data_IF_857547379773
#
_entry.id   IF_857547379773
#
_cell.length_a   1.000
_cell.length_b   1.000
_cell.length_c   1.000
_cell.angle_alpha   90.00
_cell.angle_beta   90.00
_cell.angle_gamma   90.00
#
_symmetry.space_group_name_H-M   'P 1'
#
loop_
_entity.id
_entity.type
_entity.pdbx_description
1 polymer ?
#
# COMPACT_ATOMS: atom_id res chain seq x y z
N UNK A 1 23.44 21.35 -29.12
CA UNK A 1 24.27 20.64 -27.60
C UNK A 1 23.17 19.80 -26.49
N UNK A 2 23.19 18.99 -26.44
CA UNK A 2 22.11 18.44 -25.18
C UNK A 2 22.18 18.87 -23.87
N UNK A 3 21.18 19.12 -23.32
CA UNK A 3 21.65 19.50 -21.58
C UNK A 3 21.66 18.30 -21.01
N UNK A 4 22.58 18.43 -19.82
CA UNK A 4 22.56 17.62 -18.65
C UNK A 4 21.32 17.90 -17.70
N UNK A 5 21.17 16.84 -17.16
CA UNK A 5 20.28 16.42 -16.01
C UNK A 5 21.24 17.39 -14.85
N UNK A 6 20.81 18.66 -14.67
CA UNK A 6 21.73 19.88 -13.51
C UNK A 6 21.61 19.02 -12.72
N UNK A 7 22.52 18.77 -11.08
CA UNK A 7 22.15 18.43 -10.18
C UNK A 7 22.99 19.35 -9.56
N UNK A 8 22.79 20.45 -9.22
CA UNK A 8 23.38 21.76 -8.51
C UNK A 8 23.93 21.38 -7.21
N UNK A 9 25.37 20.48 -6.90
CA UNK A 9 25.74 20.22 -5.97
C UNK A 9 27.17 20.02 -6.27
N UNK A 10 28.33 20.22 -5.78
CA UNK A 10 29.25 19.90 -5.12
C UNK A 10 30.27 18.95 -5.76
N UNK A 11 31.71 18.91 -5.72
CA UNK A 11 32.81 18.55 -6.16
C UNK A 11 32.69 16.52 -5.53
N UNK A 12 32.30 15.81 -6.04
CA UNK A 12 32.58 14.11 -5.05
C UNK A 12 31.94 13.32 -5.95
N UNK A 13 32.48 12.66 -7.05
CA UNK A 13 32.57 11.79 -7.67
C UNK A 13 31.15 10.55 -7.32
N UNK A 14 30.04 10.82 -7.80
CA UNK A 14 28.47 9.90 -8.07
C UNK A 14 28.69 9.61 -9.50
N UNK A 15 28.59 8.53 -9.92
CA UNK A 15 28.61 7.67 -11.50
C UNK A 15 26.98 7.65 -11.97
N UNK A 16 26.09 8.51 -12.60
CA UNK A 16 24.99 8.83 -13.29
C UNK A 16 24.42 7.36 -13.50
N UNK A 17 23.59 6.92 -12.89
CA UNK A 17 22.71 5.48 -13.35
C UNK A 17 21.53 5.85 -13.64
N UNK A 18 21.14 4.95 -14.82
CA UNK A 18 19.79 5.62 -15.65
C UNK A 18 18.49 5.48 -14.59
N UNK A 19 17.84 6.37 -14.89
CA UNK A 19 15.95 6.27 -14.76
C UNK A 19 15.83 5.28 -15.61
N UNK A 20 14.66 4.29 -15.24
CA UNK A 20 13.97 3.65 -15.80
C UNK A 20 12.61 3.72 -16.32
N UNK A 21 11.86 4.16 -17.37
CA UNK A 21 10.03 4.19 -17.17
C UNK A 21 9.84 3.00 -17.90
N UNK A 22 8.55 2.67 -17.85
CA UNK A 22 7.74 1.89 -18.19
C UNK A 22 6.45 2.73 -18.94
N UNK A 23 6.17 1.84 -20.31
CA UNK A 23 4.53 2.13 -20.91
C UNK A 23 3.96 0.92 -21.18
N UNK A 24 3.00 1.16 -21.09
CA UNK A 24 1.47 -0.03 -21.57
C UNK A 24 1.71 0.27 -23.08
N UNK A 25 1.82 -0.87 -23.77
CA UNK A 25 1.01 -0.09 -24.76
C UNK A 25 0.18 -2.11 -25.10
N UNK A 26 -1.08 -1.83 -25.79
CA UNK A 26 -1.90 -2.68 -25.91
C UNK A 26 -2.23 -3.39 -27.38
N UNK A 27 -1.89 -4.28 -27.98
CA UNK A 27 -2.31 -4.68 -29.11
C UNK A 27 -3.82 -4.55 -29.70
N UNK A 28 -4.04 -3.95 -31.22
CA UNK A 28 -5.33 -3.81 -31.00
C UNK A 28 -6.30 -4.88 -31.81
N UNK A 29 -7.03 -5.63 -30.90
CA UNK A 29 -8.03 -5.93 -31.27
C UNK A 29 -9.40 -6.18 -30.28
N UNK A 30 -10.23 -6.10 -31.07
CA UNK A 30 -11.48 -5.32 -30.79
C UNK A 30 -12.07 -6.32 -29.39
N UNK A 31 -11.95 -5.34 -28.25
CA UNK A 31 -12.86 -5.12 -27.42
C UNK A 31 -12.69 -4.00 -26.41
N UNK A 32 -13.49 -3.35 -26.07
CA UNK A 32 -12.96 -2.12 -25.49
C UNK A 32 -12.48 -2.16 -24.04
N UNK A 33 -11.22 -1.78 -24.07
CA UNK A 33 -9.90 -2.04 -23.09
C UNK A 33 -9.46 -0.35 -22.75
N UNK A 34 -9.74 -0.63 -20.82
CA UNK A 34 -9.36 0.75 -20.75
C UNK A 34 -7.63 0.96 -20.77
N UNK A 35 -6.89 1.99 -21.30
CA UNK A 35 -6.37 2.35 -21.39
C UNK A 35 -5.37 3.08 -20.03
N UNK A 36 -4.90 2.20 -19.76
CA UNK A 36 -4.24 1.74 -18.34
C UNK A 36 -2.83 2.09 -18.46
N UNK A 37 -2.43 3.80 -18.69
CA UNK A 37 -1.16 3.84 -18.65
C UNK A 37 -0.23 3.99 -16.79
N UNK A 38 0.32 3.40 -16.75
CA UNK A 38 1.39 3.47 -15.87
C UNK A 38 2.76 4.48 -15.74
N UNK A 39 3.20 5.01 -14.75
CA UNK A 39 4.63 6.12 -14.93
C UNK A 39 5.14 5.51 -13.45
N UNK A 40 6.21 4.60 -13.68
CA UNK A 40 6.79 3.99 -12.38
C UNK A 40 8.17 4.90 -12.74
N UNK A 41 8.25 6.31 -12.40
CA UNK A 41 9.55 6.93 -12.27
C UNK A 41 9.69 6.77 -10.73
N UNK A 42 10.98 5.67 -10.58
CA UNK A 42 11.76 6.02 -9.49
C UNK A 42 13.08 4.92 -9.46
N UNK A 43 14.22 5.45 -8.67
CA UNK A 43 15.24 3.95 -8.42
C UNK A 43 14.74 3.69 -7.24
N UNK A 44 14.60 2.10 -8.06
CA UNK A 44 14.40 1.10 -7.07
C UNK A 44 13.76 0.14 -7.94
N UNK A 45 14.25 -1.12 -8.88
CA UNK A 45 13.57 -2.24 -9.15
C UNK A 45 13.99 -3.27 -8.22
N UNK A 46 13.04 -3.28 -7.05
CA UNK A 46 13.04 -4.36 -6.16
C UNK A 46 12.09 -5.50 -7.09
N UNK A 47 12.41 -6.50 -6.75
CA UNK A 47 11.90 -8.12 -6.79
C UNK A 47 10.19 -7.72 -6.80
N UNK A 48 9.76 -7.54 -5.77
CA UNK A 48 8.33 -7.23 -5.74
C UNK A 48 7.95 -6.36 -7.29
N UNK A 49 8.36 -5.26 -7.24
CA UNK A 49 8.00 -4.55 -8.94
C UNK A 49 8.12 -5.26 -10.03
N UNK A 50 9.05 -6.38 -9.83
CA UNK A 50 9.29 -7.30 -11.14
C UNK A 50 8.21 -8.44 -10.94
N UNK A 51 7.98 -8.73 -10.23
CA UNK A 51 6.77 -9.81 -10.13
C UNK A 51 5.44 -9.30 -10.11
N UNK A 52 5.10 -8.13 -9.66
CA UNK A 52 4.02 -7.28 -10.28
C UNK A 52 3.77 -7.23 -11.62
N UNK A 53 5.38 -6.32 -12.33
CA UNK A 53 5.15 -6.38 -13.63
C UNK A 53 4.75 -7.25 -14.27
N UNK A 54 5.70 -8.53 -14.12
CA UNK A 54 5.15 -10.02 -14.97
C UNK A 54 3.67 -10.40 -14.78
N UNK A 55 3.23 -10.37 -13.40
CA UNK A 55 1.86 -10.57 -13.17
C UNK A 55 0.89 -9.66 -14.02
N UNK A 56 1.38 -8.44 -14.53
CA UNK A 56 0.31 -7.41 -15.26
C UNK A 56 0.51 -8.30 -16.42
N UNK A 57 1.67 -8.67 -16.86
CA UNK A 57 1.98 -9.37 -18.35
C UNK A 57 0.99 -10.65 -18.39
N UNK A 58 0.89 -11.45 -17.57
CA UNK A 58 0.85 -13.05 -16.94
C UNK A 58 -0.95 -12.85 -17.42
N UNK A 59 -1.16 -11.31 -16.75
CA UNK A 59 -3.21 -11.67 -16.25
C UNK A 59 -3.75 -10.49 -17.78
N UNK A 60 -3.39 -10.01 -18.30
CA UNK A 60 -3.54 -8.90 -19.47
C UNK A 60 -2.92 -8.84 -20.76
N UNK A 61 -2.12 -10.69 -20.73
CA UNK A 61 -1.76 -10.65 -21.97
C UNK A 61 -0.57 -9.18 -22.84
N UNK A 62 0.10 -8.26 -22.07
CA UNK A 62 0.87 -7.23 -21.98
C UNK A 62 2.57 -7.57 -22.33
N UNK A 63 2.82 -7.05 -23.34
CA UNK A 63 4.27 -6.75 -23.46
C UNK A 63 4.70 -5.35 -22.69
N UNK A 64 5.27 -5.51 -22.35
CA UNK A 64 6.59 -4.06 -21.53
C UNK A 64 8.20 -3.90 -22.43
N UNK A 65 7.79 -3.27 -22.67
CA UNK A 65 8.64 -3.33 -23.78
C UNK A 65 9.77 -2.16 -23.03
N UNK A 66 11.01 -2.54 -22.49
CA UNK A 66 11.88 -1.66 -21.83
C UNK A 66 12.82 -1.39 -22.82
N UNK A 67 12.45 0.26 -22.42
CA UNK A 67 13.47 1.28 -23.45
C UNK A 67 14.78 1.50 -22.86
N UNK A 68 15.34 0.97 -23.21
CA UNK A 68 16.91 1.55 -22.49
C UNK A 68 17.21 2.95 -22.45
N UNK A 69 16.77 3.99 -23.35
CA UNK A 69 16.70 5.29 -23.35
C UNK A 69 15.75 6.18 -23.44
N UNK A 70 14.96 6.31 -22.72
CA UNK A 70 13.34 7.52 -23.86
C UNK A 70 13.92 8.97 -22.73
N UNK A 71 14.34 9.76 -23.87
CA UNK A 71 13.94 11.25 -23.76
C UNK A 71 12.84 11.66 -23.62
N UNK A 72 12.20 12.34 -22.23
CA UNK A 72 10.79 13.02 -22.04
C UNK A 72 9.69 12.41 -22.64
N UNK A 73 8.88 11.22 -22.86
CA UNK A 73 7.70 11.39 -22.76
C UNK A 73 7.14 11.75 -21.04
N UNK A 74 6.43 12.97 -21.73
CA UNK A 74 5.73 13.50 -20.54
C UNK A 74 4.19 12.92 -21.08
N UNK A 75 3.72 11.93 -20.70
CA UNK A 75 1.88 12.36 -20.34
C UNK A 75 1.37 13.12 -19.69
N UNK A 76 1.30 14.21 -20.18
CA UNK A 76 0.94 15.32 -18.96
C UNK A 76 -0.54 15.25 -18.94
N UNK A 77 -1.14 14.48 -17.70
CA UNK A 77 -2.15 14.55 -17.53
C UNK A 77 -1.93 15.40 -15.69
N UNK A 78 -2.38 16.84 -16.83
CA UNK A 78 -2.45 18.08 -15.67
C UNK A 78 -3.13 18.23 -14.46
N UNK A 79 -2.86 17.53 -13.51
CA UNK A 79 -3.05 17.73 -12.12
C UNK A 79 -1.98 18.74 -11.90
N UNK A 80 -2.41 20.03 -11.12
CA UNK A 80 -1.17 20.40 -10.69
C UNK A 80 -0.83 20.07 -9.62
N UNK A 81 0.13 19.03 -9.79
CA UNK A 81 0.98 17.99 -8.59
C UNK A 81 2.23 19.43 -8.01
N UNK A 82 1.73 19.78 -7.43
CA UNK A 82 2.81 21.18 -7.26
C UNK A 82 4.12 20.47 -6.43
N UNK A 83 4.01 19.82 -5.85
CA UNK A 83 4.77 19.29 -4.80
C UNK A 83 6.18 17.74 -5.51
N UNK A 84 7.27 18.32 -5.26
CA UNK A 84 8.49 17.71 -5.54
C UNK A 84 8.63 16.24 -5.64
N UNK A 85 7.63 15.58 -5.33
CA UNK A 85 7.65 13.82 -5.22
C UNK A 85 6.62 13.09 -6.03
N UNK A 86 7.06 12.75 -7.18
CA UNK A 86 6.48 11.84 -7.83
C UNK A 86 5.95 10.65 -7.53
N UNK A 87 5.14 10.28 -6.58
CA UNK A 87 3.98 9.02 -6.10
C UNK A 87 4.04 8.26 -7.20
N UNK A 88 3.41 7.34 -7.04
CA UNK A 88 2.20 6.21 -7.59
C UNK A 88 1.36 7.18 -7.89
N UNK A 89 0.59 6.87 -9.46
CA UNK A 89 -0.45 7.59 -9.91
C UNK A 89 -0.82 6.75 -10.51
N UNK A 90 -2.29 6.84 -10.83
CA UNK A 90 -3.24 6.23 -11.26
C UNK A 90 -4.57 7.05 -12.29
N UNK A 91 -5.00 6.80 -13.70
CA UNK A 91 -5.68 7.85 -14.02
C UNK A 91 -6.84 7.92 -13.74
N UNK A 92 -7.67 6.77 -13.13
CA UNK A 92 -8.75 6.97 -12.16
C UNK A 92 -8.44 5.78 -10.90
N UNK A 93 -9.03 5.94 -10.07
CA UNK A 93 -9.09 4.63 -8.68
C UNK A 93 -9.83 3.29 -9.32
N UNK A 94 -10.58 3.48 -10.24
CA UNK A 94 -11.04 2.02 -10.94
C UNK A 94 -10.50 1.22 -11.81
N UNK A 95 -9.24 2.34 -12.49
CA UNK A 95 -8.43 1.49 -13.01
C UNK A 95 -7.32 0.35 -12.23
N UNK A 96 -7.34 0.42 -10.99
CA UNK A 96 -6.53 -0.71 -10.50
C UNK A 96 -7.04 -1.66 -9.33
N UNK A 97 -8.75 -1.33 -9.47
CA UNK A 97 -9.87 -2.18 -9.35
C UNK A 97 -9.58 -3.00 -10.14
N UNK A 98 -9.54 -3.04 -11.59
CA UNK A 98 -9.52 -3.69 -13.09
C UNK A 98 -8.39 -4.22 -12.92
N UNK A 99 -7.49 -3.78 -12.53
CA UNK A 99 -5.76 -4.78 -13.08
C UNK A 99 -5.76 -5.97 -11.42
N UNK A 100 -6.09 -5.07 -10.25
CA UNK A 100 -6.28 -5.91 -8.81
C UNK A 100 -7.29 -7.20 -9.20
N UNK A 101 -8.84 -7.03 -9.50
CA UNK A 101 -9.46 -8.09 -10.19
C UNK A 101 -9.17 -8.96 -10.79
N UNK A 102 -8.21 -8.79 -12.54
CA UNK A 102 -7.94 -9.63 -13.41
C UNK A 102 -6.69 -9.70 -13.06
N UNK A 103 -5.72 -9.81 -11.97
CA UNK A 103 -4.45 -10.66 -11.40
C UNK A 103 -5.11 -11.84 -10.82
N UNK A 104 -6.31 -10.81 -9.34
CA UNK A 104 -6.37 -11.87 -8.31
C UNK A 104 -7.51 -13.32 -9.42
N UNK A 105 -7.74 -13.27 -9.98
CA UNK A 105 -9.07 -14.21 -11.15
C UNK A 105 -7.64 -15.30 -11.73
N UNK A 106 -7.22 -14.24 -12.80
CA UNK A 106 -5.84 -14.86 -12.99
C UNK A 106 -4.84 -16.32 -12.59
N UNK A 107 -4.71 -15.42 -10.87
CA UNK A 107 -4.06 -16.62 -10.20
C UNK A 107 -4.97 -17.50 -8.83
N UNK A 108 -6.40 -17.43 -9.76
CA UNK A 108 -7.23 -18.41 -9.05
C UNK A 108 -6.82 -17.84 -7.11
N UNK A 109 -7.15 -16.86 -6.76
CA UNK A 109 -6.92 -16.37 -5.71
C UNK A 109 -8.01 -16.07 -5.32
N UNK A 110 -9.12 -15.76 -6.06
CA UNK A 110 -10.64 -15.74 -5.45
C UNK A 110 -11.23 -17.19 -4.66
N UNK A 111 -10.37 -18.01 -5.11
CA UNK A 111 -10.73 -18.92 -4.52
C UNK A 111 -10.97 -19.33 -2.60
N UNK A 112 -10.09 -18.21 -2.42
CA UNK A 112 -10.36 -18.21 -0.85
C UNK A 112 -11.50 -18.64 -0.23
N UNK A 113 -12.07 -19.05 1.29
CA UNK A 113 -13.52 -19.65 1.17
C UNK A 113 -14.13 -18.54 1.43
N UNK A 114 -15.49 -18.23 1.01
CA UNK A 114 -16.66 -17.24 1.03
C UNK A 114 -16.74 -17.11 2.37
N UNK A 115 -16.10 -17.77 3.07
CA UNK A 115 -16.13 -16.99 4.71
C UNK A 115 -15.29 -16.18 5.50
N UNK A 116 -14.59 -16.06 4.40
CA UNK A 116 -13.40 -14.76 4.69
C UNK A 116 -13.96 -13.83 3.92
N UNK A 117 -15.14 -12.94 4.04
CA UNK A 117 -15.87 -11.85 3.26
C UNK A 117 -14.80 -10.61 3.66
N UNK A 118 -13.65 -10.69 2.70
CA UNK A 118 -12.88 -9.16 3.03
C UNK A 118 -13.75 -8.40 1.68
N UNK A 119 -13.46 -7.21 1.97
CA UNK A 119 -14.18 -6.28 1.15
C UNK A 119 -16.00 -6.19 1.65
N UNK A 120 -16.70 -5.10 1.10
CA UNK A 120 -18.04 -4.79 1.39
C UNK A 120 -19.07 -6.04 1.79
N UNK A 121 -19.56 -5.88 2.72
CA UNK A 121 -20.71 -7.07 2.66
C UNK A 121 -21.65 -7.08 1.53
N UNK A 122 -21.81 -7.89 1.27
CA UNK A 122 -23.05 -8.00 0.29
C UNK A 122 -24.25 -8.69 0.86
N UNK A 123 -25.10 -7.50 0.72
CA UNK A 123 -26.72 -8.19 1.99
C UNK A 123 -27.62 -8.70 1.32
N UNK A 124 -27.67 -9.79 1.72
CA UNK A 124 -28.71 -10.53 1.40
C UNK A 124 -29.32 -11.64 2.77
N UNK A 125 -28.08 -12.20 3.24
CA UNK A 125 -28.47 -12.77 4.77
C UNK A 125 -28.11 -12.88 6.15
N UNK A 126 -27.03 -12.21 6.78
CA UNK A 126 -26.65 -11.96 7.98
C UNK A 126 -26.41 -10.60 8.70
N UNK A 127 -26.91 -9.91 7.59
CA UNK A 127 -27.20 -8.28 8.51
C UNK A 127 -27.64 -8.27 9.46
N UNK A 128 -28.49 -8.99 9.95
CA UNK A 128 -29.13 -8.93 11.20
C UNK A 128 -28.66 -8.00 12.54
N UNK A 129 -28.88 -6.68 12.74
CA UNK A 129 -28.50 -5.97 13.68
C UNK A 129 -27.14 -5.99 13.90
N UNK A 130 -25.97 -6.38 13.22
CA UNK A 130 -24.80 -6.08 13.54
C UNK A 130 -24.07 -5.18 12.21
N UNK A 131 -23.20 -3.99 12.89
CA UNK A 131 -22.34 -3.51 11.88
C UNK A 131 -21.36 -4.63 11.67
N UNK A 132 -20.96 -4.46 10.19
CA UNK A 132 -19.94 -5.94 9.95
C UNK A 132 -18.31 -4.68 10.46
N UNK A 133 -17.46 -5.96 10.89
CA UNK A 133 -16.19 -5.79 10.79
C UNK A 133 -15.56 -6.16 10.17
N UNK A 134 -14.10 -5.22 9.27
CA UNK A 134 -13.34 -4.99 9.05
C UNK A 134 -12.17 -6.28 9.15
N UNK A 135 -11.55 -7.27 8.24
CA UNK A 135 -10.89 -8.11 8.71
C UNK A 135 -9.23 -6.78 8.72
N UNK A 136 -8.27 -7.09 9.42
CA UNK A 136 -6.93 -6.34 9.98
C UNK A 136 -5.68 -7.51 9.83
N UNK A 137 -5.14 -6.86 8.34
CA UNK A 137 -3.78 -8.07 8.38
C UNK A 137 -2.55 -7.05 9.13
N UNK A 138 -2.14 -7.60 10.35
CA UNK A 138 -0.88 -7.35 10.88
C UNK A 138 0.39 -7.65 10.08
N UNK A 139 0.97 -6.82 9.46
CA UNK A 139 2.43 -7.48 8.34
C UNK A 139 3.43 -6.42 9.43
N UNK A 140 3.82 -7.30 9.92
CA UNK A 140 5.45 -7.03 11.01
C UNK A 140 6.76 -7.06 10.12
N UNK A 141 8.11 -7.20 10.21
CA UNK A 141 9.24 -7.23 9.36
C UNK A 141 10.11 -7.82 10.11
N UNK A 142 11.38 -8.70 9.22
CA UNK A 142 12.20 -9.09 9.83
C UNK A 142 13.38 -8.32 9.83
N UNK A 143 14.49 -8.15 10.97
CA UNK A 143 15.23 -6.78 11.43
C UNK A 143 15.31 -5.66 11.16
N UNK A 144 15.45 -4.57 10.25
CA UNK A 144 15.54 -2.83 10.38
C UNK A 144 13.67 -2.48 10.40
N UNK A 145 13.20 -1.94 11.10
CA UNK A 145 11.70 -1.46 11.30
C UNK A 145 10.70 -2.22 12.05
N UNK A 146 11.38 -3.29 12.13
CA UNK A 146 10.48 -4.12 13.22
C UNK A 146 9.46 -3.76 13.96
N UNK A 147 8.43 -3.91 14.33
CA UNK A 147 7.65 -3.10 15.66
C UNK A 147 7.89 -4.35 16.42
N UNK A 148 8.08 -3.69 17.69
CA UNK A 148 8.61 -4.86 18.68
C UNK A 148 7.46 -4.91 19.97
N UNK A 149 6.80 -4.08 19.81
CA UNK A 149 5.38 -3.95 20.36
C UNK A 149 4.41 -4.81 20.02
N UNK A 150 4.12 -5.29 18.89
CA UNK A 150 3.24 -5.53 17.98
C UNK A 150 2.05 -6.62 18.59
N UNK A 151 2.22 -7.24 19.72
CA UNK A 151 1.43 -8.08 20.44
C UNK A 151 0.41 -6.95 21.56
N UNK A 152 0.91 -6.14 22.03
CA UNK A 152 0.11 -5.40 22.51
C UNK A 152 -0.63 -4.14 21.62
N UNK A 153 -0.27 -4.13 20.51
CA UNK A 153 -1.29 -3.50 19.63
C UNK A 153 -2.40 -3.91 18.97
N UNK A 154 -2.07 -5.01 18.79
CA UNK A 154 -2.94 -6.82 18.74
C UNK A 154 -4.22 -6.92 19.70
N UNK A 155 -3.72 -6.26 21.24
CA UNK A 155 -4.33 -6.74 22.26
C UNK A 155 -5.10 -5.80 22.39
N UNK A 156 -4.51 -4.66 22.27
CA UNK A 156 -5.48 -3.34 22.19
C UNK A 156 -6.37 -3.21 21.63
N UNK A 157 -5.99 -3.66 20.33
CA UNK A 157 -7.01 -3.71 19.34
C UNK A 157 -8.31 -4.41 19.61
N UNK A 158 -7.84 -5.40 20.05
CA UNK A 158 -8.47 -6.86 20.44
C UNK A 158 -9.70 -6.51 21.30
N UNK A 159 -8.86 -6.01 22.52
CA UNK A 159 -10.01 -5.29 23.76
C UNK A 159 -10.91 -4.22 23.69
N UNK A 160 -10.15 -3.46 22.28
CA UNK A 160 -11.20 -2.26 21.92
C UNK A 160 -13.18 -2.77 21.49
N UNK A 161 -12.61 -3.96 20.57
CA UNK A 161 -14.21 -4.59 20.10
C UNK A 161 -14.33 -5.78 20.25
N UNK A 162 -13.73 -6.29 20.53
CA UNK A 162 -14.02 -7.94 21.01
C UNK A 162 -14.91 -7.52 22.59
N UNK A 163 -15.45 -6.27 22.94
CA UNK A 163 -16.34 -6.34 24.01
C UNK A 163 -17.84 -7.11 23.86
N UNK A 164 -18.33 -7.74 24.37
CA UNK A 164 -19.82 -8.06 24.67
C UNK A 164 -20.71 -6.53 24.67
N UNK A 165 -21.92 -7.09 23.83
CA UNK A 165 -22.62 -6.13 23.51
C UNK A 165 -23.56 -5.55 25.22
N UNK A 166 -22.21 -4.68 26.06
CA UNK A 166 -23.42 -4.03 27.27
C UNK A 166 -24.33 -3.32 26.65
N UNK A 167 -24.17 -2.38 25.46
CA UNK A 167 -25.06 -0.85 25.26
C UNK A 167 -25.71 -0.49 23.95
N UNK A 168 -26.57 -2.14 23.04
CA UNK A 168 -27.18 -1.67 22.30
C UNK A 168 -26.28 -1.77 20.97
N UNK A 169 -24.66 -1.67 20.66
CA UNK A 169 -24.30 -1.76 19.70
C UNK A 169 -23.04 -3.23 19.64
N UNK A 170 -23.70 -4.24 19.32
CA UNK A 170 -22.53 -5.27 18.97
C UNK A 170 -21.57 -5.56 17.74
N UNK A 171 -20.71 -5.06 18.35
CA UNK A 171 -19.34 -5.61 17.14
C UNK A 171 -19.34 -6.87 17.40
N UNK A 172 -19.22 -7.76 16.29
CA UNK A 172 -18.93 -9.16 16.28
C UNK A 172 -17.51 -9.29 15.70
N UNK A 173 -16.66 -9.65 16.93
CA UNK A 173 -15.74 -10.20 17.07
C UNK A 173 -14.33 -9.52 15.76
N UNK A 174 -13.54 -8.12 16.03
CA UNK A 174 -12.54 -8.20 15.33
C UNK A 174 -11.58 -9.25 15.01
N UNK A 175 -11.51 -9.42 13.46
CA UNK A 175 -10.21 -10.05 13.23
C UNK A 175 -9.36 -9.50 12.92
N UNK A 176 -8.30 -9.75 13.66
CA UNK A 176 -6.70 -9.45 13.28
C UNK A 176 -5.79 -11.00 13.16
N UNK A 177 -5.45 -10.65 11.49
CA UNK A 177 -4.61 -11.45 11.45
C UNK A 177 -2.99 -11.29 11.13
N UNK A 178 -2.01 -11.62 11.80
CA UNK A 178 -0.73 -11.31 11.92
C UNK A 178 0.31 -12.11 10.99
N UNK A 179 0.82 -11.48 10.40
CA UNK A 179 2.10 -11.70 10.04
C UNK A 179 3.21 -11.52 10.11
N UNK A 180 4.64 -12.28 10.56
CA UNK A 180 5.93 -11.86 10.99
C UNK A 180 6.39 -10.97 10.11
N UNK A 181 6.42 -11.50 8.38
CA UNK A 181 7.42 -10.99 7.53
C UNK A 181 6.79 -11.48 6.37
N UNK A 182 6.77 -11.19 4.97
CA UNK A 182 6.85 -11.06 3.70
C UNK A 182 8.09 -11.92 3.33
N UNK A 183 9.59 -11.83 4.15
CA UNK A 183 10.72 -12.10 3.50
C UNK A 183 10.62 -13.83 3.47
N UNK A 184 10.83 -14.55 2.33
CA UNK A 184 10.78 -15.89 1.57
C UNK A 184 9.06 -15.98 0.86
N UNK A 185 8.45 -15.35 1.41
CA UNK A 185 7.01 -15.22 0.99
C UNK A 185 6.99 -14.62 -0.77
N UNK A 186 5.97 -15.94 -1.32
CA UNK A 186 6.05 -15.82 -2.68
C UNK A 186 4.98 -15.20 -3.07
N UNK A 187 5.23 -14.47 -4.71
CA UNK A 187 3.82 -13.35 -5.24
C UNK A 187 2.90 -13.56 -4.72
N UNK A 188 2.47 -14.80 -4.62
CA UNK A 188 1.19 -15.46 -4.65
C UNK A 188 0.72 -15.57 -3.25
N UNK A 189 1.48 -15.92 -1.99
CA UNK A 189 1.49 -15.71 -1.21
C UNK A 189 0.91 -14.74 -0.40
N UNK A 190 2.23 -13.27 -0.97
CA UNK A 190 1.87 -11.43 -0.38
C UNK A 190 0.30 -11.24 -1.25
N UNK A 191 0.23 -12.06 -2.15
CA UNK A 191 -1.35 -11.07 -2.92
C UNK A 191 -2.23 -11.81 -2.50
N UNK A 192 -2.55 -12.91 -2.04
CA UNK A 192 -3.50 -13.89 -1.33
C UNK A 192 -3.71 -13.21 0.24
N UNK A 193 -2.39 -13.10 0.97
CA UNK A 193 -2.82 -12.50 2.30
C UNK A 193 -3.52 -11.01 2.14
N UNK A 194 -3.11 -10.19 1.36
CA UNK A 194 -3.16 -9.00 0.71
C UNK A 194 -4.91 -9.10 0.36
N UNK A 195 -4.83 -10.38 -0.30
CA UNK A 195 -7.04 -10.10 -0.74
C UNK A 195 -7.45 -10.92 0.19
N UNK A 196 -6.66 -11.13 1.52
CA UNK A 196 -7.46 -11.82 3.09
C UNK A 196 -7.64 -10.65 3.75
N UNK A 197 -7.39 -9.81 3.70
CA UNK A 197 -7.48 -8.59 4.76
C UNK A 197 -8.44 -7.00 4.21
N UNK A 198 -8.95 -6.32 5.08
CA UNK A 198 -9.91 -5.06 4.63
C UNK A 198 -8.10 -3.99 4.54
N UNK A 199 -7.87 -4.02 5.93
CA UNK A 199 -7.01 -3.08 6.56
C UNK A 199 -5.75 -3.72 6.52
N UNK A 200 -4.42 -3.10 6.56
CA UNK A 200 -3.31 -3.25 6.40
C UNK A 200 -2.54 -2.49 7.55
N UNK A 201 -1.61 -2.70 8.89
CA UNK A 201 -1.05 -2.37 9.74
C UNK A 201 0.32 -3.19 9.61
N UNK A 202 1.15 -1.81 9.23
CA UNK A 202 2.53 -2.36 9.66
C UNK A 202 3.42 -1.71 8.83
N UNK A 203 4.96 -1.87 9.30
CA UNK A 203 5.96 -0.31 9.43
C UNK A 203 6.68 -0.42 8.18
N UNK A 204 6.73 0.64 7.66
CA UNK A 204 7.41 1.41 6.18
C UNK A 204 7.95 0.34 5.39
N UNK A 205 7.66 -0.36 4.30
CA UNK A 205 9.00 -0.78 3.52
C UNK A 205 8.78 -1.86 2.61
N UNK A 206 9.34 -2.60 1.47
CA UNK A 206 8.86 -2.88 0.20
C UNK A 206 7.91 -3.73 0.44
N UNK A 207 7.67 -4.39 1.09
CA UNK A 207 6.51 -5.39 1.50
C UNK A 207 4.64 -4.79 1.08
N UNK A 208 4.60 -3.51 1.59
CA UNK A 208 3.92 -2.51 0.70
C UNK A 208 3.62 -2.32 -0.17
N UNK A 209 4.32 -3.18 -1.23
CA UNK A 209 4.32 -2.70 -2.70
C UNK A 209 2.75 -3.40 -3.25
N UNK A 210 2.68 -4.30 -2.27
CA UNK A 210 1.67 -5.36 -2.22
C UNK A 210 0.32 -4.67 -1.76
N UNK A 211 -0.01 -3.57 -1.58
CA UNK A 211 -1.28 -2.92 -0.77
C UNK A 211 -2.24 -2.61 -2.01
N UNK A 212 -1.91 -2.24 -3.38
CA UNK A 212 -3.21 -2.24 -3.92
C UNK A 212 -3.97 -3.94 -4.55
N UNK A 213 -3.17 -4.86 -3.68
CA UNK A 213 -4.44 -6.13 -3.43
C UNK A 213 -4.98 -6.22 -3.12
N UNK A 214 -5.20 -5.43 -1.71
CA UNK A 214 -5.98 -5.09 -0.52
C UNK A 214 -7.62 -4.94 -1.52
N UNK A 215 -8.73 -5.31 -0.92
CA UNK A 215 -10.06 -4.87 -1.04
C UNK A 215 -10.59 -3.28 -1.59
N UNK A 216 -11.19 -3.04 -2.21
CA UNK A 216 -11.83 -2.00 -2.26
C UNK A 216 -12.23 -1.49 -1.25
N UNK A 217 -11.90 -0.06 -0.35
CA UNK A 217 -12.61 0.76 0.43
C UNK A 217 -11.06 -0.12 1.77
N UNK A 218 -10.22 -0.56 1.06
CA UNK A 218 -9.24 -0.94 2.51
C UNK A 218 -8.44 -0.34 2.59
N UNK A 219 -7.57 -0.04 3.79
CA UNK A 219 -6.95 0.84 4.14
C UNK A 219 -5.19 0.31 4.31
N UNK A 220 -4.62 1.55 4.87
CA UNK A 220 -2.99 1.15 5.35
C UNK A 220 -2.68 2.39 6.43
N UNK A 221 -2.41 1.49 7.66
CA UNK A 221 -1.42 2.32 8.08
C UNK A 221 -0.33 2.04 8.92
N UNK A 222 0.67 2.71 8.57
CA UNK A 222 2.10 2.97 8.28
C UNK A 222 2.99 3.51 9.50
N UNK A 223 4.04 2.25 9.90
CA UNK A 223 4.80 2.96 11.21
C UNK A 223 6.03 3.54 10.09
N UNK A 224 6.07 4.30 11.28
CA UNK A 224 7.63 5.17 10.91
C UNK A 224 8.56 5.07 11.98
N UNK A 225 9.87 4.66 12.03
CA UNK A 225 11.03 5.07 12.84
C UNK A 225 11.40 6.24 13.32
N UNK A 226 12.11 6.35 14.57
CA UNK A 226 13.03 7.81 14.66
C UNK A 226 13.64 8.28 13.81
N UNK A 227 13.79 9.23 12.82
CA UNK A 227 14.19 10.06 12.13
C UNK A 227 14.42 8.93 10.66
N UNK A 228 13.07 8.91 10.66
CA UNK A 228 12.61 8.42 8.61
C UNK A 228 11.26 8.21 8.41
N UNK A 229 11.00 9.33 7.46
CA UNK A 229 9.97 9.54 7.27
C UNK A 229 9.57 9.61 5.54
N UNK A 230 8.67 8.43 5.08
CA UNK A 230 8.66 9.05 3.93
C UNK A 230 6.83 8.54 3.55
N UNK A 231 6.13 9.05 3.92
CA UNK A 231 4.53 8.57 4.43
C UNK A 231 3.88 8.48 2.51
N UNK A 232 4.42 9.67 1.71
CA UNK A 232 3.94 9.81 0.30
C UNK A 232 4.50 8.42 -0.36
N UNK A 233 5.18 8.38 0.04
CA UNK A 233 5.48 7.40 -1.41
C UNK A 233 4.40 5.99 -1.30
N UNK A 234 4.06 5.05 -0.27
CA UNK A 234 3.05 4.10 -0.14
C UNK A 234 1.98 4.81 -0.09
N UNK A 235 1.82 6.11 0.44
CA UNK A 235 0.66 6.52 0.83
C UNK A 235 0.15 7.12 -0.50
N UNK A 236 0.55 7.58 -1.70
CA UNK A 236 0.00 7.82 -3.55
C UNK A 236 -0.23 6.58 -3.69
N UNK A 237 0.53 5.26 -3.24
CA UNK A 237 -0.31 4.20 -3.99
C UNK A 237 -1.37 3.26 -3.16
N UNK A 238 -1.67 3.93 -2.23
CA UNK A 238 -2.49 3.86 -0.98
C UNK A 238 -3.66 4.50 -1.72
N UNK A 239 -3.80 5.98 -2.06
CA UNK A 239 -4.61 6.55 -2.70
C UNK A 239 -5.03 6.01 -4.23
N UNK A 240 -3.80 6.50 -5.14
CA UNK A 240 -4.04 5.43 -6.28
C UNK A 240 -4.99 4.32 -6.65
N UNK A 241 -4.99 3.39 -4.96
CA UNK A 241 -5.79 2.15 -5.22
C UNK A 241 -6.91 2.06 -4.40
N UNK A 242 -7.56 3.49 -4.56
CA UNK A 242 -8.46 4.09 -3.41
C UNK A 242 -8.62 3.32 -2.19
N UNK A 243 -7.41 3.22 -1.48
CA UNK A 243 -7.48 2.84 -0.08
C UNK A 243 -7.29 4.12 0.36
N UNK A 244 -8.10 4.25 1.88
CA UNK A 244 -7.77 5.01 3.30
C UNK A 244 -6.22 4.80 3.41
N UNK A 245 -4.83 5.84 3.65
CA UNK A 245 -4.14 5.85 4.22
C UNK A 245 -3.76 6.71 5.54
N UNK A 246 -3.29 5.85 6.70
CA UNK A 246 -2.94 6.79 8.10
C UNK A 246 -1.52 6.53 7.60
N UNK A 247 -0.38 7.34 8.76
CA UNK A 247 0.70 6.69 9.09
C UNK A 247 1.17 7.47 10.86
N UNK A 248 2.31 7.05 11.18
CA UNK A 248 2.32 7.01 12.39
C UNK A 248 3.94 7.24 13.01
N UNK A 249 4.34 8.60 13.41
CA UNK A 249 5.73 8.33 13.42
C UNK A 249 6.04 8.21 14.83
N UNK A 250 7.18 7.25 14.89
CA UNK A 250 7.62 6.96 16.84
C UNK A 250 8.74 8.08 17.36
N UNK A 251 8.97 8.68 16.11
CA UNK A 251 10.18 9.70 16.96
C UNK A 251 9.24 10.95 17.53
N UNK A 252 10.35 11.78 18.53
CA UNK A 252 9.53 12.36 19.30
C UNK A 252 9.88 14.03 19.34
N UNK A 253 10.83 14.55 17.78
CA UNK A 253 10.51 16.26 17.10
C UNK A 253 11.12 15.32 15.82
N UNK A 254 9.70 14.70 15.22
CA UNK A 254 9.86 14.61 13.67
C UNK A 254 10.94 15.75 13.21
N UNK A 255 10.61 16.26 13.03
CA UNK A 255 11.47 17.34 11.91
C UNK A 255 12.78 17.78 12.51
N UNK A 256 13.46 17.83 13.16
CA UNK A 256 14.62 17.71 13.65
C UNK A 256 15.30 16.25 13.19
N UNK A 257 14.24 15.36 13.63
CA UNK A 257 14.84 14.36 13.64
C UNK A 257 15.28 13.59 12.53
N UNK A 258 13.93 13.28 11.49
CA UNK A 258 13.89 13.82 9.79
C UNK A 258 14.87 14.36 9.06
N UNK A 259 15.01 15.96 9.52
CA UNK A 259 16.16 16.68 8.84
C UNK A 259 17.35 16.07 9.40
N UNK A 260 18.02 15.74 10.45
CA UNK A 260 19.08 14.99 10.88
C UNK A 260 19.08 13.96 10.33
N UNK A 261 18.55 12.75 9.73
CA UNK A 261 18.84 11.26 9.45
C UNK A 261 18.72 11.32 7.97
N UNK A 262 18.23 12.19 7.53
CA UNK A 262 17.66 12.13 6.09
C UNK A 262 18.57 12.93 5.51
N UNK A 263 19.90 13.84 6.03
CA UNK A 263 20.74 14.64 5.07
C UNK A 263 21.82 13.85 4.74
N UNK A 264 21.80 12.47 5.04
CA UNK A 264 23.11 11.27 4.06
C UNK A 264 23.04 10.20 4.29
N UNK A 265 22.99 9.20 3.21
CA UNK A 265 22.67 7.88 3.07
C UNK A 265 22.85 6.85 4.06
N UNK A 266 24.52 7.32 5.09
CA UNK A 266 24.64 6.53 5.91
C UNK A 266 23.77 6.81 7.28
N UNK A 267 23.47 7.66 7.75
CA UNK A 267 22.49 8.69 8.37
C UNK A 267 20.77 7.79 8.18
N UNK A 268 20.59 8.02 7.16
CA UNK A 268 19.32 7.16 6.82
C UNK A 268 19.24 5.65 6.92
N UNK A 269 20.02 5.31 6.15
CA UNK A 269 20.80 3.55 7.21
C UNK A 269 20.63 3.01 8.23
N UNK A 270 21.10 4.47 8.97
CA UNK A 270 20.98 3.97 10.53
C UNK A 270 19.91 4.37 10.99
N UNK A 271 19.10 4.98 10.67
CA UNK A 271 17.52 5.23 11.24
C UNK A 271 16.78 4.23 10.78
N UNK A 272 16.88 3.80 9.14
CA UNK A 272 16.05 2.68 9.13
C UNK A 272 16.55 0.97 9.56
N UNK A 273 17.27 1.05 10.09
CA UNK A 273 17.72 0.23 11.09
C UNK A 273 16.80 -0.05 12.31
N UNK A 274 16.62 1.01 12.80
CA UNK A 274 16.05 0.77 14.22
C UNK A 274 14.51 0.80 13.98
N UNK A 275 13.92 -0.31 15.33
CA UNK A 275 12.52 -1.06 15.23
C UNK A 275 11.90 0.16 16.02
N UNK A 276 10.83 -0.04 16.00
CA UNK A 276 9.32 0.75 16.28
C UNK A 276 8.54 0.36 17.60
N UNK A 277 8.64 1.42 18.16
CA UNK A 277 7.72 1.19 19.56
C UNK A 277 6.54 2.14 19.32
N UNK A 278 5.01 1.60 18.71
CA UNK A 278 4.17 2.65 18.09
C UNK A 278 2.96 2.64 19.64
N UNK A 279 2.11 3.52 20.01
CA UNK A 279 1.48 3.46 20.99
C UNK A 279 0.33 2.95 20.96
N UNK A 280 -0.34 1.88 21.84
CA UNK A 280 -1.03 0.69 21.28
C UNK A 280 -2.37 1.72 21.39
N UNK A 281 -2.94 2.73 22.40
CA UNK A 281 -3.76 3.73 21.94
C UNK A 281 -3.86 4.48 20.99
N UNK A 282 -3.11 5.13 20.42
CA UNK A 282 -3.00 5.76 19.16
C UNK A 282 -3.78 4.57 17.87
N UNK A 283 -2.65 3.53 18.34
CA UNK A 283 -3.49 2.88 16.96
C UNK A 283 -4.79 2.23 16.96
N UNK A 284 -5.64 2.11 18.03
CA UNK A 284 -7.10 1.85 18.16
C UNK A 284 -7.61 2.90 17.74
N UNK A 285 -7.20 3.99 17.90
CA UNK A 285 -8.30 5.59 17.39
C UNK A 285 -8.05 5.43 16.25
N UNK A 286 -6.81 5.07 15.45
CA UNK A 286 -7.26 5.03 14.19
C UNK A 286 -7.86 4.06 13.65
N UNK A 287 -7.70 2.60 14.42
CA UNK A 287 -8.36 1.85 13.84
C UNK A 287 -10.08 1.99 13.66
N UNK A 288 -10.65 2.86 14.71
CA UNK A 288 -11.46 3.39 14.85
C UNK A 288 -12.26 4.27 13.53
N UNK A 289 -11.01 5.17 12.94
CA UNK A 289 -11.75 5.89 12.18
C UNK A 289 -11.44 4.70 10.57
N UNK A 290 -10.57 4.00 10.66
CA UNK A 290 -10.86 3.19 9.34
C UNK A 290 -11.77 2.45 9.36
N UNK A 291 -12.26 1.53 10.60
CA UNK A 291 -13.68 1.21 10.56
C UNK A 291 -14.89 2.26 9.68
N UNK A 292 -14.93 3.69 10.39
CA UNK A 292 -15.72 4.22 10.18
C UNK A 292 -15.71 4.37 8.30
N UNK A 293 -14.40 4.65 8.00
CA UNK A 293 -14.55 5.29 6.68
C UNK A 293 -14.78 4.19 5.74
N UNK A 294 -14.22 2.68 6.06
CA UNK A 294 -14.45 1.35 5.18
C UNK A 294 -16.19 1.54 5.28
N UNK A 295 -17.12 1.56 6.48
CA UNK A 295 -18.15 0.91 6.44
C UNK A 295 -18.74 2.69 5.30
N UNK A 296 -18.33 3.72 5.26
CA UNK A 296 -18.93 4.52 5.11
C UNK A 296 -18.80 4.62 2.74
N UNK A 297 -17.47 4.04 2.93
CA UNK A 297 -17.53 3.24 1.61
C UNK A 297 -18.06 2.15 0.91
N UNK A 298 -18.43 1.37 2.02
CA UNK A 298 -19.25 0.29 1.07
C UNK A 298 -20.80 0.63 1.00
N UNK A 299 -21.47 1.72 2.05
CA UNK A 299 -22.46 1.97 2.26
C UNK A 299 -22.66 2.93 0.13
N UNK A 300 -21.83 3.30 -0.03
CA UNK A 300 -21.30 4.42 -1.32
C UNK A 300 -21.54 3.65 -2.47
N UNK A 301 -20.23 2.64 -2.14
CA UNK A 301 -20.49 1.33 -3.07
C UNK A 301 -21.54 0.04 -3.21
N UNK A 302 -22.26 0.02 -2.08
CA UNK A 302 -23.87 -0.80 -2.38
C UNK A 302 -24.96 0.05 -3.75
N UNK A 303 -24.53 1.68 -3.22
CA UNK A 303 -25.65 2.20 -3.91
C UNK A 303 -25.36 2.02 -5.32
N UNK A 304 -24.55 2.19 -6.41
CA UNK A 304 -24.04 2.46 -7.16
C UNK A 304 -23.72 1.03 -8.31
#
# INVERSE_FOLDING_TARGET
MPSVCSNKGGPGTIFPMPCSSYILAFPIGKRIQPRIQFSLSGIFQNHSQGLFLKALQDAFSIRLNRHGEQKNISASVSTKITDTFTGYVMNKPKDMEVLRSGILEHYNISGLPKTMRTGCPTGTGDAAEGKSLPIIGFLNREGGRRVDNYQEIIDAVRDRFDKPAAEGVSFQNLTVDYKASFDGASFLDQISYMAGVDFLIGPHGAQLTSIPFLPACGGLLEFFPKGYLAHKFFGTLAAASNHSHFYMYTGKDKTKEVKHFMRSMSSRSKARRRHIEADPSLVVEVVELFIQKWQKCCEQTSLS
#
